data_IF_852921853771
#
_entry.id   IF_852921853771
#
_cell.length_a   1.000
_cell.length_b   1.000
_cell.length_c   1.000
_cell.angle_alpha   90.00
_cell.angle_beta   90.00
_cell.angle_gamma   90.00
#
_symmetry.space_group_name_H-M   'P 1'
#
loop_
_entity.id
_entity.type
_entity.pdbx_description
1 polymer ?
#
# COMPACT_ATOMS: atom_id res chain seq x y z
N UNK A 1 -20.48 -19.60 -44.76
CA UNK A 1 -21.39 -18.99 -44.20
C UNK A 1 -21.53 -19.24 -42.86
N UNK A 2 -21.83 -20.35 -42.08
CA UNK A 2 -22.40 -21.37 -41.17
C UNK A 2 -21.30 -20.70 -39.89
N UNK A 3 -19.76 -20.90 -40.69
CA UNK A 3 -18.81 -20.82 -39.93
C UNK A 3 -18.86 -19.42 -39.22
N UNK A 4 -19.81 -18.58 -39.71
CA UNK A 4 -19.43 -17.23 -39.41
C UNK A 4 -19.91 -16.83 -37.84
N UNK A 5 -20.79 -17.64 -37.79
CA UNK A 5 -21.80 -17.78 -36.10
C UNK A 5 -20.33 -18.46 -35.28
N UNK A 6 -19.49 -18.98 -35.77
CA UNK A 6 -18.60 -19.23 -34.55
C UNK A 6 -18.09 -18.37 -33.55
N UNK A 7 -17.56 -16.80 -34.35
CA UNK A 7 -16.63 -16.36 -33.91
C UNK A 7 -17.80 -15.18 -32.72
N UNK A 8 -18.73 -15.15 -33.19
CA UNK A 8 -20.19 -14.61 -32.23
C UNK A 8 -20.01 -15.17 -31.29
N UNK A 9 -19.66 -16.69 -31.44
CA UNK A 9 -20.08 -17.27 -29.82
C UNK A 9 -18.96 -17.38 -28.83
N UNK A 10 -17.76 -17.19 -30.27
CA UNK A 10 -16.37 -16.91 -28.87
C UNK A 10 -17.00 -15.32 -28.55
N UNK A 11 -17.08 -14.66 -28.74
CA UNK A 11 -17.96 -12.84 -28.38
C UNK A 11 -18.06 -13.47 -26.84
N UNK A 12 -19.37 -13.99 -26.74
CA UNK A 12 -20.13 -14.61 -25.62
C UNK A 12 -19.25 -15.05 -24.55
N UNK A 13 -18.36 -15.85 -24.95
CA UNK A 13 -17.28 -16.70 -23.51
C UNK A 13 -16.47 -15.45 -23.58
N UNK A 14 -15.95 -14.73 -23.98
CA UNK A 14 -15.53 -13.73 -23.52
C UNK A 14 -15.98 -12.86 -22.75
N UNK A 15 -17.27 -12.47 -22.51
CA UNK A 15 -18.25 -11.27 -21.81
C UNK A 15 -18.39 -12.82 -20.87
N UNK A 16 -18.09 -13.64 -20.53
CA UNK A 16 -18.66 -14.07 -19.34
C UNK A 16 -17.51 -14.22 -18.18
N UNK A 17 -16.36 -14.50 -18.75
CA UNK A 17 -15.18 -13.64 -18.12
C UNK A 17 -15.37 -12.85 -17.67
N UNK A 18 -15.53 -12.25 -18.45
CA UNK A 18 -15.42 -10.49 -17.77
C UNK A 18 -16.07 -10.68 -16.36
N UNK A 19 -17.99 -11.51 -16.39
CA UNK A 19 -18.46 -11.59 -15.41
C UNK A 19 -18.08 -12.43 -14.14
N UNK A 20 -16.96 -13.03 -14.48
CA UNK A 20 -16.42 -14.29 -13.73
C UNK A 20 -15.07 -13.06 -12.96
N UNK A 21 -14.77 -11.85 -13.85
CA UNK A 21 -13.59 -11.30 -12.76
C UNK A 21 -13.99 -10.36 -11.63
N UNK A 22 -15.76 -10.04 -12.02
CA UNK A 22 -16.72 -9.46 -11.22
C UNK A 22 -16.41 -9.93 -10.03
N UNK A 23 -16.47 -11.13 -9.44
CA UNK A 23 -16.33 -12.24 -8.65
C UNK A 23 -15.21 -12.45 -8.17
N UNK A 24 -14.09 -12.29 -8.76
CA UNK A 24 -12.99 -12.47 -8.54
C UNK A 24 -12.23 -11.45 -7.91
N UNK A 25 -13.07 -10.64 -7.31
CA UNK A 25 -12.48 -9.37 -6.42
C UNK A 25 -11.59 -9.78 -5.60
N UNK A 26 -11.51 -10.99 -5.08
CA UNK A 26 -10.70 -11.58 -3.84
C UNK A 26 -9.55 -11.92 -4.19
N UNK A 27 -8.96 -11.40 -5.67
CA UNK A 27 -7.87 -12.15 -6.49
C UNK A 27 -6.63 -10.88 -6.06
N UNK A 28 -5.62 -11.27 -5.27
CA UNK A 28 -5.06 -10.19 -5.05
C UNK A 28 -4.66 -9.00 -5.90
N UNK A 29 -4.19 -7.84 -5.42
CA UNK A 29 -3.90 -6.67 -6.71
C UNK A 29 -2.30 -7.69 -7.04
N UNK A 30 -2.13 -6.53 -8.30
CA UNK A 30 -1.17 -7.11 -9.15
C UNK A 30 -0.16 -6.49 -8.35
N UNK A 31 1.23 -7.05 -8.69
CA UNK A 31 2.45 -6.32 -8.06
C UNK A 31 2.64 -4.93 -8.85
N UNK A 32 2.15 -4.87 -10.35
CA UNK A 32 2.01 -3.56 -10.73
C UNK A 32 1.10 -2.43 -10.16
N UNK A 33 -0.13 -2.99 -9.79
CA UNK A 33 -1.26 -1.83 -9.06
C UNK A 33 -0.67 -1.83 -7.08
N UNK A 34 -0.24 -2.55 -7.18
CA UNK A 34 0.76 -1.81 -5.71
C UNK A 34 1.61 -1.02 -6.04
N UNK A 35 2.58 -1.24 -6.83
CA UNK A 35 3.53 -0.34 -7.50
C UNK A 35 3.22 0.94 -7.70
N UNK A 36 1.94 0.82 -8.47
CA UNK A 36 1.46 2.56 -8.56
C UNK A 36 1.10 3.27 -7.21
N UNK A 37 0.34 2.52 -6.17
CA UNK A 37 0.07 2.86 -5.17
C UNK A 37 1.27 3.28 -4.47
N UNK A 38 2.12 2.42 -4.23
CA UNK A 38 2.97 2.58 -3.38
C UNK A 38 4.15 3.83 -4.00
N UNK A 39 4.23 3.89 -5.34
CA UNK A 39 4.32 5.51 -5.89
C UNK A 39 4.01 6.74 -6.29
N UNK A 40 2.86 6.22 -5.55
CA UNK A 40 1.56 7.41 -5.99
C UNK A 40 1.62 8.91 -4.85
N UNK A 41 2.54 8.58 -3.78
CA UNK A 41 3.36 9.58 -2.98
C UNK A 41 4.54 9.67 -2.24
N UNK A 42 5.38 10.30 -2.03
CA UNK A 42 6.07 10.28 -1.29
C UNK A 42 6.80 9.32 -0.37
N UNK A 43 5.73 9.44 0.46
CA UNK A 43 5.25 8.34 1.87
C UNK A 43 4.33 8.29 1.84
N UNK A 44 4.66 6.90 2.02
CA UNK A 44 3.41 5.89 1.82
C UNK A 44 3.02 4.83 2.76
N UNK A 45 1.64 4.90 4.15
CA UNK A 45 1.62 4.10 4.97
C UNK A 45 0.55 3.06 4.65
N UNK A 46 0.84 2.01 4.64
CA UNK A 46 -0.45 0.81 4.50
C UNK A 46 -0.32 0.56 5.59
N UNK A 47 -1.75 0.61 6.85
CA UNK A 47 -2.12 1.02 8.17
C UNK A 47 -3.61 -0.01 8.26
N UNK A 48 -3.77 -0.52 9.48
CA UNK A 48 -4.96 -0.86 9.80
C UNK A 48 -5.46 0.42 10.43
N UNK A 49 -7.00 0.85 9.53
CA UNK A 49 -7.81 1.87 10.25
C UNK A 49 -7.64 3.04 9.46
N UNK A 50 -7.49 4.36 9.70
CA UNK A 50 -6.93 5.27 9.42
C UNK A 50 -6.24 6.00 10.10
N UNK A 51 -5.47 7.39 9.54
CA UNK A 51 -4.52 8.11 10.53
C UNK A 51 -5.90 8.80 11.80
N UNK A 52 -6.74 9.44 11.13
CA UNK A 52 -7.43 9.89 12.21
C UNK A 52 -7.98 8.93 13.53
N UNK A 53 -8.21 7.47 13.03
CA UNK A 53 -8.66 6.59 13.70
C UNK A 53 -8.19 5.24 13.58
N UNK A 54 -6.93 4.60 13.90
CA UNK A 54 -6.00 3.70 13.65
C UNK A 54 -6.48 2.51 14.69
N UNK A 55 -6.93 1.44 13.96
CA UNK A 55 -6.96 0.16 14.65
C UNK A 55 -6.79 -0.77 15.22
N UNK A 56 -5.19 -0.65 15.37
CA UNK A 56 -4.00 -1.22 16.18
C UNK A 56 -3.30 -0.07 16.39
N UNK A 57 -2.37 -0.72 17.59
CA UNK A 57 -1.76 0.51 18.55
C UNK A 57 -0.20 0.33 17.30
N UNK A 58 0.08 -0.87 16.76
CA UNK A 58 0.93 -0.54 16.03
C UNK A 58 0.63 0.69 14.67
N UNK A 59 -0.25 -0.18 14.07
CA UNK A 59 -0.91 1.31 13.36
C UNK A 59 -0.68 3.15 13.77
N UNK A 60 -1.17 3.15 14.87
CA UNK A 60 -0.66 4.17 15.49
C UNK A 60 0.12 4.54 15.98
N UNK A 61 1.52 4.04 16.27
CA UNK A 61 2.39 4.12 16.66
C UNK A 61 3.08 4.92 15.53
N UNK A 62 3.23 4.08 14.29
CA UNK A 62 3.51 4.78 12.87
C UNK A 62 3.28 6.41 12.80
N UNK A 63 1.74 6.11 12.39
CA UNK A 63 1.37 7.42 12.69
C UNK A 63 1.78 8.56 13.36
N UNK A 64 1.53 8.10 14.68
CA UNK A 64 2.50 9.67 15.74
C UNK A 64 4.04 9.80 15.36
N UNK A 65 4.12 8.70 14.58
CA UNK A 65 6.15 9.06 14.06
C UNK A 65 5.79 10.24 12.73
N UNK A 66 5.50 10.13 12.26
CA UNK A 66 4.98 10.83 10.28
C UNK A 66 4.36 11.69 11.32
N UNK A 67 3.87 11.45 11.81
CA UNK A 67 2.76 12.91 12.15
C UNK A 67 4.04 13.95 13.46
N UNK A 68 5.08 13.38 14.56
CA UNK A 68 6.16 14.18 14.45
C UNK A 68 6.52 14.73 13.77
N UNK A 69 7.22 14.23 12.96
CA UNK A 69 7.86 14.93 12.01
C UNK A 69 7.39 15.93 10.81
N UNK A 70 6.03 16.65 11.12
CA UNK A 70 5.62 17.07 10.16
C UNK A 70 5.15 16.57 8.90
N UNK A 71 5.33 14.82 8.47
CA UNK A 71 5.32 14.00 7.42
C UNK A 71 4.08 14.80 6.43
N UNK A 72 4.08 15.12 5.28
CA UNK A 72 2.67 14.63 4.66
C UNK A 72 2.88 13.14 3.74
N UNK A 73 1.60 11.93 4.49
CA UNK A 73 1.77 10.98 3.75
C UNK A 73 0.45 10.94 3.52
N UNK A 74 0.52 9.56 2.76
CA UNK A 74 -0.76 8.74 2.09
C UNK A 74 -0.67 7.41 2.59
N UNK A 75 -2.16 7.78 3.44
CA UNK A 75 -2.41 6.02 4.09
C UNK A 75 -3.43 5.31 3.38
N UNK A 76 -3.34 4.24 3.28
CA UNK A 76 -4.19 3.28 2.57
C UNK A 76 -4.88 2.31 4.13
N UNK A 77 -6.07 1.79 4.14
CA UNK A 77 -6.70 1.05 5.04
C UNK A 77 -6.36 -0.58 4.53
N UNK A 78 -6.14 -0.74 4.98
CA UNK A 78 -5.77 -2.28 4.23
C UNK A 78 -6.96 -3.38 5.44
N UNK A 79 -7.83 -2.73 6.24
CA UNK A 79 -9.01 -3.39 6.28
C UNK A 79 -10.05 -3.35 5.57
N UNK A 80 -10.46 -2.47 4.74
CA UNK A 80 -10.54 -2.33 3.54
C UNK A 80 -11.03 -3.54 2.23
N UNK A 81 -9.85 -3.55 2.52
CA UNK A 81 -9.46 -4.16 1.18
C UNK A 81 -8.65 -5.46 1.28
N UNK A 82 -9.21 -6.73 1.66
CA UNK A 82 -8.07 -7.76 2.09
C UNK A 82 -7.62 -8.04 0.62
N UNK A 83 -7.52 -7.94 -0.59
CA UNK A 83 -6.85 -8.24 -1.96
C UNK A 83 -5.72 -7.33 -1.74
N UNK A 84 -5.74 -5.77 -1.51
CA UNK A 84 -4.56 -4.85 -0.86
C UNK A 84 -3.85 -5.71 0.43
N UNK A 85 -4.71 -6.05 1.14
CA UNK A 85 -3.70 -6.48 2.55
C UNK A 85 -2.88 -7.63 1.99
N UNK A 86 -3.22 -8.56 1.46
CA UNK A 86 -2.70 -9.72 0.80
C UNK A 86 -1.27 -8.94 -0.62
N UNK A 87 -1.56 -8.28 -1.22
CA UNK A 87 -0.91 -7.81 -2.13
C UNK A 87 0.39 -6.99 -1.64
N UNK A 88 0.16 -6.15 -0.43
CA UNK A 88 1.29 -5.55 -0.14
C UNK A 88 2.41 -6.27 0.48
N UNK A 89 1.31 -7.09 1.59
CA UNK A 89 2.70 -8.27 2.04
C UNK A 89 3.29 -9.06 1.03
N UNK A 90 3.00 -9.45 -0.28
CA UNK A 90 3.44 -10.30 -1.37
C UNK A 90 4.09 -9.58 -1.99
N UNK A 91 3.95 -8.19 -2.04
CA UNK A 91 4.54 -7.05 -2.99
C UNK A 91 6.05 -7.39 -2.18
N UNK A 92 6.12 -6.67 -0.32
CA UNK A 92 6.81 -6.05 0.42
C UNK A 92 7.69 -7.11 0.36
N UNK A 93 6.97 -8.58 0.45
CA UNK A 93 7.74 -9.90 1.14
C UNK A 93 8.17 -9.54 2.79
N UNK A 94 7.15 -9.02 3.65
CA UNK A 94 6.96 -8.56 4.86
C UNK A 94 5.16 -9.03 5.25
N UNK A 95 5.57 -9.58 6.42
CA UNK A 95 3.99 -10.19 6.69
C UNK A 95 3.09 -9.20 7.48
N UNK A 96 4.03 -8.18 8.06
CA UNK A 96 2.89 -8.02 9.18
C UNK A 96 2.12 -5.94 8.61
N UNK A 97 1.48 -5.72 9.17
CA UNK A 97 1.16 -4.56 9.11
C UNK A 97 1.29 -3.33 10.09
N UNK A 98 1.62 -1.98 10.46
CA UNK A 98 1.51 -1.45 8.87
C UNK A 98 3.04 -1.58 8.77
N UNK A 99 3.42 -1.11 7.03
CA UNK A 99 4.07 -0.88 6.38
C UNK A 99 4.25 1.18 5.77
N UNK A 100 5.52 0.86 6.12
CA UNK A 100 6.06 2.42 5.65
C UNK A 100 6.86 2.52 3.99
N UNK A 101 6.61 2.73 3.10
CA UNK A 101 7.38 2.94 1.82
C UNK A 101 7.42 4.45 2.01
N UNK A 102 8.72 5.02 1.40
CA UNK A 102 9.69 6.16 1.58
C UNK A 102 10.36 6.24 -0.38
N UNK A 103 9.69 6.92 -1.28
CA UNK A 103 10.16 7.10 -2.89
C UNK A 103 9.73 6.05 -3.36
N UNK A 104 9.00 5.12 -2.98
CA UNK A 104 8.51 3.46 -3.39
C UNK A 104 9.56 2.42 -2.93
N UNK A 105 10.34 2.50 -1.96
CA UNK A 105 11.47 1.60 -0.94
C UNK A 105 10.52 1.58 -0.25
N UNK A 106 10.86 0.11 0.36
CA UNK A 106 10.18 -0.20 1.51
C UNK A 106 11.05 0.05 2.65
N UNK A 107 10.34 0.59 3.75
CA UNK A 107 10.91 1.07 4.37
C UNK A 107 11.53 0.03 6.02
N UNK A 108 9.97 -0.42 6.04
CA UNK A 108 9.47 -1.34 7.12
C UNK A 108 8.28 -1.20 7.82
N UNK A 109 8.33 -2.14 8.86
CA UNK A 109 6.90 -1.99 10.14
C UNK A 109 7.09 -1.18 11.13
N UNK A 110 6.39 -1.04 11.58
CA UNK A 110 6.19 -0.24 13.27
C UNK A 110 7.32 -0.33 13.65
N UNK A 111 8.05 -1.27 14.38
CA UNK A 111 9.03 -1.71 14.77
C UNK A 111 10.42 -1.19 14.00
N UNK A 112 10.25 -1.15 13.00
CA UNK A 112 11.44 -0.65 12.00
C UNK A 112 11.61 0.97 11.83
N UNK A 113 10.22 1.68 12.07
CA UNK A 113 10.09 2.70 12.05
C UNK A 113 10.41 3.66 13.48
N UNK A 114 9.89 2.88 14.22
CA UNK A 114 10.48 3.09 15.87
C UNK A 114 12.09 3.25 15.67
N UNK A 115 12.39 2.47 15.33
CA UNK A 115 14.07 2.38 15.43
C UNK A 115 14.54 3.27 15.11
N UNK A 116 14.56 3.47 13.72
CA UNK A 116 14.87 4.36 12.54
C UNK A 116 14.79 6.03 13.40
N UNK A 117 13.57 5.98 13.79
CA UNK A 117 12.86 7.31 14.85
C UNK A 117 13.82 7.33 15.97
N UNK A 118 14.23 7.16 16.87
CA UNK A 118 15.35 6.83 17.81
C UNK A 118 16.67 7.03 17.57
N UNK A 119 17.24 6.32 16.09
CA UNK A 119 18.03 6.50 16.10
C UNK A 119 18.47 7.52 15.06
N UNK A 120 17.48 8.77 14.47
CA UNK A 120 17.33 9.48 13.93
C UNK A 120 17.87 9.14 11.88
N UNK A 121 17.66 7.79 11.87
CA UNK A 121 18.17 7.42 10.45
C UNK A 121 16.44 8.12 9.57
N UNK A 122 15.36 7.98 10.17
CA UNK A 122 14.03 8.32 9.40
C UNK A 122 14.18 9.43 9.13
N UNK A 123 15.04 10.41 9.95
CA UNK A 123 14.92 11.82 9.13
C UNK A 123 16.31 12.00 7.71
N UNK A 124 17.20 11.16 7.77
CA UNK A 124 18.28 10.94 7.42
C UNK A 124 17.59 10.52 5.60
N UNK A 125 16.84 9.48 6.08
CA UNK A 125 16.37 8.77 4.86
C UNK A 125 15.00 10.11 4.12
N UNK A 126 14.70 10.29 4.72
CA UNK A 126 13.61 11.81 4.36
C UNK A 126 14.20 13.14 3.49
N UNK A 127 15.17 13.07 3.96
CA UNK A 127 16.12 14.24 3.26
C UNK A 127 17.02 13.58 2.33
N UNK A 128 17.34 12.36 1.78
CA UNK A 128 17.88 11.59 0.72
C UNK A 128 16.38 11.79 -0.26
N UNK A 129 15.42 11.02 0.41
CA UNK A 129 14.27 11.29 -0.70
C UNK A 129 13.73 12.85 -0.96
N UNK A 130 14.10 13.86 -0.33
CA UNK A 130 13.69 15.06 -0.35
C UNK A 130 12.78 15.52 0.16
N UNK A 131 12.42 15.07 1.16
CA UNK A 131 11.33 15.27 2.21
C UNK A 131 11.94 16.08 2.92
N UNK A 132 11.23 17.35 3.44
CA UNK A 132 11.89 18.41 4.52
C UNK A 132 11.23 17.36 5.52
N UNK A 133 10.96 17.13 6.92
CA UNK A 133 10.69 16.91 7.77
C UNK A 133 10.65 17.81 8.71
N UNK A 134 9.33 18.98 9.43
CA UNK A 134 9.35 19.80 10.22
C UNK A 134 9.65 19.72 12.07
N UNK A 135 10.46 18.66 11.74
CA UNK A 135 10.99 18.08 12.95
C UNK A 135 11.67 19.53 13.99
N UNK A 136 10.72 20.34 14.65
CA UNK A 136 11.67 21.02 15.54
C UNK A 136 11.91 20.20 16.48
N UNK A 137 13.48 20.15 16.65
CA UNK A 137 13.64 19.39 17.42
C UNK A 137 13.08 20.12 19.14
#
# INVERSE_FOLDING_TARGET
MLRLCMPSKCSGVISAYNVLRTFSTLSPLTKHQIEALVKSNKVVLFMKGVPEQPMCGFSNLAVQILKHHGLSFKAFNVLEDESLRQGIKDYSDWPTIPQLFIDGEFVGGADIVLELHKNGQLVEMLRKAGITSNSSA
#
